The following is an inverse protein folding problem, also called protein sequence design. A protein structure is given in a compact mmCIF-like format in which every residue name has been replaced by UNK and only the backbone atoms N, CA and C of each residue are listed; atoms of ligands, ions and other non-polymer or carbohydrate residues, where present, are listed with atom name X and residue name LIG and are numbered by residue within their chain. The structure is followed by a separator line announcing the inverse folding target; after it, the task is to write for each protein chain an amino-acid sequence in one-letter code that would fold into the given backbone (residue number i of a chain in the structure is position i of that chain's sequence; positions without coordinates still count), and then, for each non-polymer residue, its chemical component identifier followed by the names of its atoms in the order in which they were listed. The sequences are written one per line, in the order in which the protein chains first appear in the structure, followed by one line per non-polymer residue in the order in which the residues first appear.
data_IF_598767278318
#
_entry.id   IF_598767278318
#
_cell.length_a   1.000
_cell.length_b   1.000
_cell.length_c   1.000
_cell.angle_alpha   90.00
_cell.angle_beta   90.00
_cell.angle_gamma   90.00
#
_symmetry.space_group_name_H-M   'P 1'
#
loop_
_entity.id
_entity.type
_entity.pdbx_description
1 polymer ?
#
# COMPACT_ATOMS: atom_id res chain seq x y z
N UNK A 1 16.72 -20.93 13.83
CA UNK A 1 15.66 -20.34 13.20
C UNK A 1 15.23 -20.07 12.38
N UNK A 2 15.02 -21.06 11.25
CA UNK A 2 15.21 -21.07 9.74
C UNK A 2 13.60 -20.30 9.59
N UNK A 3 14.42 -19.05 8.70
CA UNK A 3 12.87 -18.26 8.34
C UNK A 3 12.09 -19.21 7.04
N UNK A 4 11.14 -19.30 7.47
CA UNK A 4 10.16 -19.73 6.54
C UNK A 4 10.00 -19.22 5.26
N UNK A 5 10.80 -19.81 4.05
CA UNK A 5 10.15 -19.53 2.83
C UNK A 5 9.52 -20.20 2.18
N UNK A 6 8.16 -19.24 2.46
CA UNK A 6 6.85 -20.62 1.47
C UNK A 6 6.33 -19.21 0.67
N UNK A 7 6.70 -18.75 -0.34
CA UNK A 7 6.38 -17.52 -1.21
C UNK A 7 5.48 -18.30 -1.98
N UNK A 8 4.24 -17.41 -2.55
CA UNK A 8 3.40 -18.58 -3.57
C UNK A 8 3.00 -19.63 -2.84
N UNK A 9 2.98 -20.46 -1.70
CA UNK A 9 2.36 -21.74 -0.98
C UNK A 9 0.89 -21.11 -1.07
N UNK A 10 0.20 -21.95 -1.24
CA UNK A 10 -1.46 -22.19 -1.71
C UNK A 10 -1.65 -22.66 -0.02
N UNK A 11 -2.10 -21.86 0.94
CA UNK A 11 -3.08 -22.45 2.11
C UNK A 11 -4.59 -22.32 2.02
N UNK A 12 -5.07 -22.12 0.74
CA UNK A 12 -6.57 -21.82 0.71
C UNK A 12 -7.39 -22.86 1.69
N UNK A 13 -8.07 -22.36 2.67
CA UNK A 13 -8.95 -23.56 3.19
C UNK A 13 -8.28 -24.02 4.65
N UNK A 14 -7.09 -23.41 4.68
CA UNK A 14 -6.28 -24.68 5.75
C UNK A 14 -6.72 -23.79 7.29
N UNK A 15 -6.79 -24.76 8.07
CA UNK A 15 -6.81 -24.70 9.87
C UNK A 15 -5.77 -23.98 9.99
N UNK A 16 -4.83 -22.89 10.40
CA UNK A 16 -3.97 -22.48 10.42
C UNK A 16 -3.91 -21.45 12.03
N UNK A 17 -5.14 -22.19 12.49
CA UNK A 17 -5.62 -21.09 14.20
C UNK A 17 -4.29 -21.42 14.56
N UNK A 18 -3.80 -20.00 15.83
CA UNK A 18 -2.96 -20.50 16.36
C UNK A 18 -1.40 -20.59 16.40
N UNK A 19 -1.16 -20.54 14.72
CA UNK A 19 -0.07 -20.62 13.68
C UNK A 19 1.11 -20.01 13.85
N UNK A 20 2.68 -20.73 13.88
CA UNK A 20 3.46 -18.96 14.23
C UNK A 20 4.35 -19.29 12.65
N UNK A 21 4.06 -18.07 11.91
CA UNK A 21 4.67 -17.61 11.06
C UNK A 21 5.84 -16.27 11.01
N UNK A 22 6.51 -16.20 12.39
CA UNK A 22 7.41 -14.81 12.72
C UNK A 22 8.21 -14.84 11.65
N UNK A 23 8.43 -13.59 11.57
CA UNK A 23 9.35 -13.72 9.95
C UNK A 23 9.32 -14.14 8.86
N UNK A 24 8.26 -14.97 8.55
CA UNK A 24 8.05 -15.93 7.65
C UNK A 24 8.19 -14.82 6.49
N UNK A 25 8.80 -15.90 4.82
CA UNK A 25 8.18 -15.08 3.95
C UNK A 25 7.37 -15.37 2.99
N UNK A 26 5.94 -14.92 3.36
CA UNK A 26 4.67 -15.36 2.41
C UNK A 26 3.89 -14.95 1.51
N UNK A 27 5.11 -13.68 0.70
CA UNK A 27 4.85 -12.85 -0.32
C UNK A 27 4.35 -13.64 -1.58
N UNK A 28 2.91 -13.59 -1.95
CA UNK A 28 2.04 -13.98 -3.18
C UNK A 28 1.43 -15.11 -2.95
N UNK A 29 1.31 -15.75 -1.25
CA UNK A 29 0.65 -16.88 -0.38
C UNK A 29 -0.87 -17.10 -1.07
N UNK A 30 -1.19 -17.98 -1.02
CA UNK A 30 -2.59 -18.11 -0.99
C UNK A 30 -3.33 -18.21 0.46
N UNK A 31 -3.77 -17.28 1.08
CA UNK A 31 -4.58 -18.18 2.16
C UNK A 31 -6.13 -17.67 2.18
N UNK A 32 -6.82 -17.43 1.15
CA UNK A 32 -8.07 -17.57 1.06
C UNK A 32 -8.70 -18.53 1.87
N UNK A 33 -10.19 -18.17 2.74
CA UNK A 33 -10.91 -18.91 3.43
C UNK A 33 -10.28 -19.44 4.43
N UNK A 34 -9.09 -18.92 4.86
CA UNK A 34 -8.48 -19.82 5.70
C UNK A 34 -8.85 -19.34 7.15
N UNK A 35 -8.55 -20.03 8.05
CA UNK A 35 -8.64 -20.09 9.81
C UNK A 35 -7.39 -19.34 9.98
N UNK A 36 -7.57 -18.35 10.97
CA UNK A 36 -6.14 -17.74 11.19
C UNK A 36 -6.18 -17.27 12.29
N UNK A 37 -7.22 -17.32 13.25
CA UNK A 37 -7.47 -17.12 14.31
C UNK A 37 -6.17 -16.85 15.27
N UNK A 38 -6.06 -15.89 15.95
CA UNK A 38 -4.73 -15.88 16.70
C UNK A 38 -3.14 -16.38 16.55
N UNK A 39 -2.97 -16.31 15.28
CA UNK A 39 -1.90 -16.59 14.44
C UNK A 39 -0.77 -15.74 15.10
N UNK A 40 0.23 -15.71 14.84
CA UNK A 40 1.28 -14.85 15.23
C UNK A 40 2.38 -15.17 13.84
N UNK A 41 2.63 -13.82 13.16
CA UNK A 41 2.72 -13.58 11.89
C UNK A 41 3.78 -12.47 11.91
N UNK A 42 4.11 -11.93 13.22
CA UNK A 42 5.33 -10.47 13.19
C UNK A 42 6.09 -10.75 12.45
N UNK A 43 6.49 -9.06 11.77
CA UNK A 43 7.64 -9.01 10.89
C UNK A 43 7.72 -10.08 9.64
N UNK A 44 6.27 -10.81 9.20
CA UNK A 44 6.55 -11.46 8.02
C UNK A 44 6.09 -10.55 6.99
N UNK A 45 6.99 -11.05 5.80
CA UNK A 45 6.72 -10.24 4.48
C UNK A 45 5.25 -11.03 3.94
N UNK A 46 4.48 -10.21 4.02
CA UNK A 46 2.82 -10.81 3.60
C UNK A 46 2.43 -9.92 2.45
N UNK A 47 3.04 -9.52 1.53
CA UNK A 47 3.11 -8.77 0.51
C UNK A 47 2.36 -9.80 -0.34
N UNK A 48 1.75 -8.64 -1.52
CA UNK A 48 0.21 -9.52 -2.42
C UNK A 48 -0.16 -11.15 -1.77
N UNK A 49 -0.23 -11.03 -0.44
CA UNK A 49 -1.13 -12.26 -0.13
C UNK A 49 -2.41 -12.34 0.00
N UNK A 50 -2.97 -13.42 -0.95
CA UNK A 50 -4.37 -13.04 -0.85
C UNK A 50 -4.78 -13.96 0.67
N UNK A 51 -5.74 -13.36 1.36
CA UNK A 51 -6.41 -13.17 2.51
C UNK A 51 -7.68 -12.97 2.80
N UNK A 52 -8.36 -13.44 1.30
CA UNK A 52 -9.95 -13.22 0.98
C UNK A 52 -11.11 -13.78 1.80
N UNK A 53 -11.92 -13.29 2.31
CA UNK A 53 -12.62 -14.05 3.42
C UNK A 53 -11.86 -15.23 4.57
N UNK A 54 -10.35 -14.92 4.96
CA UNK A 54 -9.85 -14.91 5.89
C UNK A 54 -10.00 -15.14 7.32
N UNK A 55 -10.28 -15.86 8.29
CA UNK A 55 -10.32 -15.69 9.50
C UNK A 55 -9.26 -15.01 10.07
N UNK A 56 -8.44 -13.33 10.57
CA UNK A 56 -7.66 -13.15 10.99
C UNK A 56 -7.73 -12.45 11.92
N UNK A 57 -8.88 -13.13 13.40
CA UNK A 57 -9.39 -12.67 14.34
C UNK A 57 -8.47 -12.56 15.36
N UNK A 58 -7.82 -11.51 15.78
CA UNK A 58 -6.80 -11.73 17.23
C UNK A 58 -5.40 -12.03 16.65
N UNK A 59 -5.32 -12.04 15.17
CA UNK A 59 -3.71 -12.36 14.50
C UNK A 59 -3.06 -10.89 15.46
N UNK A 60 -1.67 -11.44 15.19
CA UNK A 60 -0.28 -10.60 15.01
C UNK A 60 0.14 -10.20 14.00
N UNK A 61 -0.09 -8.86 13.31
CA UNK A 61 0.99 -8.72 12.39
C UNK A 61 1.49 -7.32 12.36
N UNK A 62 2.10 -7.44 13.58
CA UNK A 62 3.05 -6.52 14.05
C UNK A 62 4.58 -6.31 12.98
N UNK A 63 4.90 -5.32 12.70
CA UNK A 63 6.08 -5.23 11.67
C UNK A 63 5.90 -5.70 10.46
N UNK A 64 4.41 -6.00 10.20
CA UNK A 64 4.66 -6.52 8.71
C UNK A 64 4.74 -6.00 7.59
N UNK A 65 4.64 -6.65 6.43
CA UNK A 65 4.54 -5.73 5.14
C UNK A 65 3.18 -6.09 4.37
N UNK A 66 1.92 -5.80 4.38
CA UNK A 66 0.91 -6.35 3.83
C UNK A 66 0.47 -5.49 2.38
N UNK A 67 1.52 -4.97 1.87
CA UNK A 67 1.18 -4.02 0.46
C UNK A 67 0.81 -4.88 -0.25
N UNK A 68 -0.42 -4.06 -1.53
CA UNK A 68 -0.87 -4.94 -2.01
C UNK A 68 -2.33 -6.04 -1.49
N UNK A 69 -1.99 -6.49 -0.01
CA UNK A 69 -2.86 -7.84 -0.07
C UNK A 69 -4.30 -7.61 -0.08
N UNK A 70 -4.88 -8.80 -0.73
CA UNK A 70 -6.24 -8.93 -0.58
C UNK A 70 -6.95 -9.40 1.09
N UNK A 71 -7.37 -7.98 1.51
CA UNK A 71 -8.23 -8.60 2.27
C UNK A 71 -9.69 -8.33 2.27
N UNK A 72 -10.19 -8.60 1.11
CA UNK A 72 -11.62 -8.63 0.98
C UNK A 72 -12.58 -9.68 1.78
N UNK A 73 -13.14 -9.33 2.15
CA UNK A 73 -14.24 -10.19 3.23
C UNK A 73 -13.40 -10.86 4.35
N UNK A 74 -12.39 -10.55 4.99
CA UNK A 74 -11.35 -10.82 6.30
C UNK A 74 -12.17 -10.59 7.11
N UNK A 75 -12.06 -11.12 8.10
CA UNK A 75 -12.13 -11.04 9.89
C UNK A 75 -11.11 -10.77 10.60
N UNK A 76 -11.06 -9.06 10.41
CA UNK A 76 -10.01 -8.35 11.30
C UNK A 76 -10.27 -7.95 12.65
N UNK A 77 -11.39 -8.38 13.14
CA UNK A 77 -11.84 -8.20 14.67
C UNK A 77 -10.34 -8.25 15.84
N UNK A 78 -9.65 -7.19 16.66
CA UNK A 78 -8.83 -7.53 17.53
C UNK A 78 -7.35 -7.88 16.48
N UNK A 79 -7.08 -7.82 15.44
CA UNK A 79 -5.84 -7.79 14.54
C UNK A 79 -5.31 -6.38 15.19
N UNK A 80 -3.72 -7.25 15.54
CA UNK A 80 -2.48 -5.84 15.91
C UNK A 80 -1.69 -6.18 14.58
N UNK A 81 -2.23 -4.24 14.28
CA UNK A 81 -1.16 -4.08 12.64
C UNK A 81 -0.17 -2.99 13.14
N UNK A 82 0.38 -2.60 14.67
CA UNK A 82 1.13 -2.03 15.09
C UNK A 82 2.58 -2.29 14.46
N UNK A 83 3.02 -0.50 13.55
CA UNK A 83 3.91 -1.49 12.53
C UNK A 83 3.86 -1.65 11.01
N UNK A 84 2.54 -2.00 11.02
CA UNK A 84 2.54 -2.74 9.65
C UNK A 84 2.66 -1.87 8.51
N UNK A 85 3.24 -2.10 7.25
CA UNK A 85 3.03 -1.75 5.85
C UNK A 85 2.09 -1.61 5.11
N UNK A 86 1.14 -1.00 5.00
CA UNK A 86 -0.21 -1.21 3.64
C UNK A 86 -0.44 -1.38 2.47
N UNK A 87 1.16 0.10 2.27
CA UNK A 87 1.03 0.23 0.44
C UNK A 87 -0.12 1.41 -0.02
N UNK A 88 -0.35 2.24 -0.87
CA UNK A 88 -1.29 3.08 -1.20
C UNK A 88 -2.41 2.55 -1.74
N UNK A 89 -2.82 0.99 -1.58
CA UNK A 89 -3.70 0.86 -2.41
C UNK A 89 -3.87 -1.05 -1.06
N UNK A 90 -5.29 -0.18 -0.18
CA UNK A 90 -5.97 -1.23 0.29
C UNK A 90 -7.27 -0.54 1.21
N UNK A 91 -8.15 0.00 -0.14
CA UNK A 91 -9.49 0.56 0.08
C UNK A 91 -10.30 -0.19 -0.18
N UNK A 92 -10.62 -1.82 0.13
CA UNK A 92 -11.73 -2.38 -0.17
C UNK A 92 -12.44 -2.98 1.10
N UNK A 93 -12.88 -2.39 1.72
CA UNK A 93 -14.20 -2.92 2.56
C UNK A 93 -14.00 -3.59 3.81
N UNK A 94 -13.51 -2.77 4.56
CA UNK A 94 -13.96 -2.84 6.27
C UNK A 94 -13.93 -1.34 6.75
N UNK A 95 -14.94 -1.08 7.61
CA UNK A 95 -15.57 -0.07 8.36
C UNK A 95 -14.61 0.25 9.55
N UNK A 96 -13.27 0.39 9.24
CA UNK A 96 -11.96 0.67 10.34
C UNK A 96 -11.25 1.83 9.48
N UNK A 97 -10.99 3.10 10.38
CA UNK A 97 -10.79 4.31 10.22
C UNK A 97 -9.12 3.86 9.93
N UNK A 98 -8.55 3.75 8.62
CA UNK A 98 -7.46 4.74 8.67
C UNK A 98 -6.67 4.23 7.04
N UNK A 99 -7.65 4.70 6.01
CA UNK A 99 -6.84 4.56 4.64
C UNK A 99 -6.65 6.43 4.21
N UNK A 100 -5.55 6.93 4.70
CA UNK A 100 -5.39 8.01 4.45
C UNK A 100 -5.89 8.24 2.77
N UNK A 101 -5.78 9.22 2.03
CA UNK A 101 -6.02 9.19 0.93
C UNK A 101 -4.53 9.82 0.58
N UNK A 102 -3.99 9.09 -0.48
CA UNK A 102 -2.65 9.95 -0.63
C UNK A 102 -3.11 11.33 -1.74
N UNK A 103 -2.18 11.87 -0.91
CA UNK A 103 -2.66 13.43 -1.60
C UNK A 103 -1.95 13.44 -2.83
N UNK A 104 -2.82 13.24 -3.68
CA UNK A 104 -2.34 13.74 -5.09
C UNK A 104 -2.57 14.64 -5.08
N UNK A 105 -1.99 15.92 -5.03
CA UNK A 105 -1.93 17.01 -5.77
C UNK A 105 -0.79 16.64 -6.69
N UNK A 106 -1.32 16.53 -7.73
CA UNK A 106 -0.22 16.68 -8.95
C UNK A 106 0.55 18.17 -8.75
N UNK A 107 1.98 17.96 -8.16
CA UNK A 107 2.36 19.20 -8.47
C UNK A 107 3.04 19.17 -10.02
N UNK A 108 2.13 20.05 -10.15
CA UNK A 108 2.15 20.71 -11.58
C UNK A 108 2.83 21.75 -11.36
N UNK A 109 4.74 21.78 -11.48
CA UNK A 109 5.31 22.56 -11.33
C UNK A 109 4.42 23.79 -12.48
N UNK A 110 4.75 25.22 -11.94
CA UNK A 110 4.29 25.77 -12.91
C UNK A 110 5.55 25.72 -13.76
N UNK A 111 5.01 25.55 -15.24
CA UNK A 111 5.70 26.03 -16.03
C UNK A 111 5.85 27.55 -15.79
N UNK A 112 7.77 27.99 -15.71
CA UNK A 112 7.66 29.42 -15.56
C UNK A 112 7.55 30.18 -17.07
N UNK A 113 6.48 30.26 -17.54
CA UNK A 113 6.38 30.77 -19.08
C UNK A 113 7.64 31.82 -19.34
N UNK A 114 7.76 31.48 -19.92
CA UNK A 114 9.41 32.08 -20.39
C UNK A 114 9.18 33.75 -20.73
N UNK A 115 9.60 34.91 -19.57
CA UNK A 115 9.60 36.06 -19.61
C UNK A 115 9.50 36.95 -21.28
N UNK A 116 8.56 37.18 -21.73
CA UNK A 116 8.59 37.77 -22.96
C UNK A 116 9.38 39.03 -22.45
N UNK A 117 10.81 39.15 -22.90
CA UNK A 117 10.92 40.48 -23.41
C UNK A 117 10.27 41.30 -24.21
N UNK A 118 10.08 42.48 -23.74
CA UNK A 118 9.12 43.59 -24.86
C UNK A 118 10.54 43.80 -25.84
N UNK A 119 10.34 43.58 -26.91
CA UNK A 119 10.82 43.88 -27.95
C UNK A 119 10.82 45.67 -27.93
N UNK A 120 11.80 46.44 -27.89
CA UNK A 120 11.76 47.39 -28.01
C UNK A 120 10.96 48.08 -29.73
N UNK A 121 10.17 48.61 -30.12
CA UNK A 121 10.15 49.25 -30.93
C UNK A 121 10.80 50.65 -31.12
N UNK A 122 11.91 50.33 -31.94
CA UNK A 122 12.52 51.36 -32.53
C UNK A 122 11.34 52.20 -33.55
N UNK A 123 10.71 53.30 -32.84
CA UNK A 123 10.18 54.45 -33.09
C UNK A 123 11.29 54.93 -34.73
N UNK A 124 10.66 54.72 -35.75
CA UNK A 124 11.38 55.83 -36.80
C UNK A 124 11.44 57.01 -36.66
N UNK A 125 12.82 58.09 -36.45
CA UNK A 125 12.69 59.22 -36.32
C UNK A 125 12.95 59.73 -37.87
N UNK A 126 11.35 60.25 -38.25
CA UNK A 126 11.20 60.85 -39.76
C UNK A 126 11.79 62.67 -39.32
N UNK A 127 12.15 62.82 -40.62
CA UNK A 127 12.16 64.10 -40.77
C UNK A 127 13.68 64.91 -40.55
N UNK A 128 14.56 65.22 -41.77
CA UNK A 128 13.89 66.81 -42.54
C UNK A 128 13.90 66.68 -43.72
N UNK A 129 12.75 67.29 -44.44
CA UNK A 129 13.22 68.07 -46.04
C UNK A 129 13.54 69.69 -45.49
N UNK A 130 14.88 69.54 -46.24
CA UNK A 130 14.91 70.75 -47.66
C UNK A 130 16.18 70.93 -48.30
#
# INVERSE_FOLDING_TARGET
MIESVVSGANFSNANLRQSYWFRANLENANMSESDLFNADMRQANLKDVNFSNANLAKAKLIETNITLANLSGANLEGVNLRGTSIGPSVCLLTNFIACAPEKIVPEVLPEVAPKVVPEVQEEGKEKVYK
#
